data_IF_616469706550
#
_entry.id   IF_616469706550
#
_cell.length_a   1.000
_cell.length_b   1.000
_cell.length_c   1.000
_cell.angle_alpha   90.00
_cell.angle_beta   90.00
_cell.angle_gamma   90.00
#
_symmetry.space_group_name_H-M   'P 1'
#
loop_
_entity.id
_entity.type
_entity.pdbx_description
1 polymer ?
#
# COMPACT_ATOMS: atom_id res chain seq x y z
N UNK A 1 18.25 -7.39 -10.11
CA UNK A 1 17.73 -7.54 -11.48
C UNK A 1 16.33 -7.75 -11.11
N UNK A 2 15.56 -7.29 -9.72
CA UNK A 2 13.68 -7.50 -9.70
C UNK A 2 13.00 -6.43 -9.63
N UNK A 3 13.19 -4.68 -10.14
CA UNK A 3 12.81 -3.75 -10.54
C UNK A 3 12.03 -3.21 -11.91
N UNK A 4 12.59 -4.22 -12.48
CA UNK A 4 12.49 -3.93 -14.04
C UNK A 4 10.76 -4.92 -14.51
N UNK A 5 11.10 -6.12 -13.06
CA UNK A 5 9.69 -6.69 -13.37
C UNK A 5 8.51 -6.48 -13.24
N UNK A 6 8.49 -5.64 -12.03
CA UNK A 6 7.73 -5.23 -11.21
C UNK A 6 6.39 -4.36 -12.16
N UNK A 7 6.53 -4.01 -13.63
CA UNK A 7 5.58 -3.61 -14.39
C UNK A 7 4.56 -4.23 -14.97
N UNK A 8 5.17 -5.90 -14.61
CA UNK A 8 4.13 -6.91 -15.56
C UNK A 8 3.34 -6.95 -13.96
N UNK A 9 3.30 -7.63 -12.99
CA UNK A 9 2.55 -7.77 -11.83
C UNK A 9 1.76 -6.73 -11.80
N UNK A 10 2.31 -5.30 -11.44
CA UNK A 10 1.27 -4.32 -11.70
C UNK A 10 -0.08 -4.32 -12.95
N UNK A 11 0.45 -4.35 -13.81
CA UNK A 11 -0.44 -4.81 -15.18
C UNK A 11 -1.02 -5.80 -14.88
N UNK A 12 -0.97 -7.04 -14.39
CA UNK A 12 -2.28 -8.00 -13.74
C UNK A 12 -2.72 -7.62 -13.13
N UNK A 13 -2.23 -6.77 -11.85
CA UNK A 13 -3.08 -6.23 -10.82
C UNK A 13 -3.81 -4.96 -10.99
N UNK A 14 -3.59 -4.35 -12.18
CA UNK A 14 -4.55 -3.43 -12.77
C UNK A 14 -5.78 -3.99 -13.27
N UNK A 15 -5.46 -5.10 -14.45
CA UNK A 15 -6.21 -5.85 -14.59
C UNK A 15 -7.96 -6.52 -14.09
N UNK A 16 -6.63 -7.12 -12.36
CA UNK A 16 -7.09 -7.66 -11.46
C UNK A 16 -8.40 -6.89 -10.94
N UNK A 17 -8.09 -5.47 -10.46
CA UNK A 17 -8.93 -4.93 -9.75
C UNK A 17 -10.14 -4.39 -10.80
N UNK A 18 -9.80 -4.22 -11.73
CA UNK A 18 -10.99 -3.66 -13.48
C UNK A 18 -11.63 -5.19 -13.14
N UNK A 19 -11.75 -6.07 -13.28
CA UNK A 19 -12.25 -7.71 -13.70
C UNK A 19 -12.86 -8.14 -12.01
N UNK A 20 -12.27 -7.54 -10.98
CA UNK A 20 -12.69 -8.39 -9.68
C UNK A 20 -13.54 -7.10 -9.05
N UNK A 21 -14.56 -6.69 -8.93
CA UNK A 21 -15.87 -5.52 -8.13
C UNK A 21 -15.34 -5.40 -6.80
N UNK A 22 -14.88 -4.13 -6.30
CA UNK A 22 -14.78 -4.00 -4.94
C UNK A 22 -16.05 -4.07 -4.19
N UNK A 23 -16.15 -4.69 -2.62
CA UNK A 23 -17.25 -4.07 -1.85
C UNK A 23 -18.07 -3.14 -2.45
N UNK A 24 -17.32 -1.67 -2.19
CA UNK A 24 -17.95 -0.19 -2.93
C UNK A 24 -17.52 0.71 -3.74
N UNK A 25 -18.41 1.38 -4.46
CA UNK A 25 -17.88 1.83 -5.68
C UNK A 25 -16.64 3.03 -5.19
N UNK A 26 -16.75 3.89 -3.96
CA UNK A 26 -15.76 4.08 -3.46
C UNK A 26 -14.37 3.57 -3.16
N UNK A 27 -14.38 2.20 -2.78
CA UNK A 27 -12.86 1.35 -3.14
C UNK A 27 -12.34 0.77 -4.11
N UNK A 28 -13.64 0.64 -5.64
CA UNK A 28 -13.03 0.39 -6.93
C UNK A 28 -12.62 1.83 -7.24
N UNK A 29 -13.07 3.08 -7.24
CA UNK A 29 -12.25 4.51 -7.12
C UNK A 29 -11.19 4.47 -6.91
N UNK A 30 -10.93 4.55 -5.36
CA UNK A 30 -9.90 5.02 -4.94
C UNK A 30 -8.93 3.72 -5.37
N UNK A 31 -8.91 2.16 -5.92
CA UNK A 31 -8.12 1.18 -6.42
C UNK A 31 -7.62 2.24 -7.92
N UNK A 32 -8.22 2.48 -8.36
CA UNK A 32 -8.40 2.87 -9.93
C UNK A 32 -7.20 4.41 -9.92
N UNK A 33 -7.22 5.14 -9.01
CA UNK A 33 -6.60 5.86 -8.68
C UNK A 33 -5.69 6.30 -8.23
N UNK A 34 -4.99 5.11 -6.87
CA UNK A 34 -4.16 4.60 -6.20
C UNK A 34 -2.92 3.77 -7.20
N UNK A 35 -3.70 2.73 -7.94
CA UNK A 35 -2.93 2.56 -9.21
C UNK A 35 -2.52 3.50 -10.75
N UNK A 36 -3.10 4.79 -10.53
CA UNK A 36 -2.70 5.84 -11.51
C UNK A 36 -1.66 6.26 -10.85
N UNK A 37 -1.36 6.35 -9.29
CA UNK A 37 -0.30 7.16 -8.68
C UNK A 37 0.84 6.02 -8.77
N UNK A 38 0.55 4.83 -8.62
CA UNK A 38 1.73 3.59 -9.21
C UNK A 38 2.12 3.96 -10.99
N UNK A 39 1.19 4.21 -11.81
CA UNK A 39 1.28 4.24 -13.48
C UNK A 39 2.48 4.92 -13.58
N UNK A 40 2.14 6.57 -12.47
CA UNK A 40 3.39 7.76 -12.90
C UNK A 40 4.22 7.36 -12.15
N UNK A 41 4.64 6.88 -11.08
CA UNK A 41 5.77 6.54 -9.89
C UNK A 41 6.74 5.65 -10.54
N UNK A 42 5.88 4.59 -11.20
CA UNK A 42 7.23 3.72 -11.11
C UNK A 42 8.26 4.21 -12.75
N UNK A 43 7.89 4.84 -13.60
CA UNK A 43 8.69 5.18 -15.01
C UNK A 43 9.41 6.43 -14.15
N UNK A 44 9.29 6.87 -13.25
CA UNK A 44 10.00 8.23 -12.42
C UNK A 44 11.13 7.55 -11.27
N UNK A 45 10.56 6.16 -10.74
CA UNK A 45 11.65 5.52 -9.73
C UNK A 45 12.77 4.56 -10.62
N UNK A 46 12.10 4.53 -11.60
CA UNK A 46 13.25 3.49 -12.71
C UNK A 46 14.11 4.14 -13.27
N UNK A 47 13.86 5.69 -13.98
CA UNK A 47 14.61 6.96 -14.06
C UNK A 47 15.93 7.00 -13.24
N UNK A 48 15.33 7.28 -11.94
CA UNK A 48 16.01 7.66 -10.89
C UNK A 48 17.17 6.63 -10.28
N UNK A 49 16.74 5.23 -10.41
CA UNK A 49 17.82 4.03 -9.97
C UNK A 49 18.61 3.83 -11.06
N UNK A 50 18.19 4.62 -12.46
CA UNK A 50 19.34 3.87 -13.79
C UNK A 50 20.55 4.60 -13.84
N UNK A 51 19.62 6.48 -13.34
CA UNK A 51 20.76 7.15 -13.35
C UNK A 51 21.52 7.00 -11.89
N UNK A 52 20.87 6.91 -10.73
CA UNK A 52 22.13 7.25 -9.87
C UNK A 52 22.91 6.35 -9.62
N UNK A 53 22.89 5.03 -10.32
CA UNK A 53 23.72 4.25 -10.62
C UNK A 53 25.22 4.17 -11.68
N UNK A 54 24.05 5.26 -12.91
CA UNK A 54 25.62 5.75 -13.53
C UNK A 54 25.56 4.26 -14.98
N UNK A 55 23.88 3.61 -15.09
CA UNK A 55 23.76 2.75 -16.21
C UNK A 55 23.76 3.41 -17.43
N UNK A 56 23.06 4.46 -17.16
CA UNK A 56 22.67 5.48 -18.44
C UNK A 56 23.36 6.52 -18.00
N UNK A 57 23.67 7.20 -19.40
CA UNK A 57 24.65 9.03 -19.02
C UNK A 57 23.08 9.66 -19.15
N UNK A 58 22.88 10.07 -17.94
CA UNK A 58 21.17 11.19 -17.75
C UNK A 58 22.04 12.44 -17.01
N UNK A 59 21.51 13.41 -17.18
CA UNK A 59 21.51 14.66 -16.23
C UNK A 59 21.55 14.59 -14.75
N UNK A 60 22.28 15.01 -13.83
CA UNK A 60 21.96 14.67 -12.33
C UNK A 60 20.67 15.57 -11.76
N UNK A 61 20.52 16.94 -12.75
CA UNK A 61 18.71 17.64 -12.32
C UNK A 61 17.98 16.74 -12.81
N UNK A 62 17.82 15.79 -13.51
CA UNK A 62 16.62 15.07 -14.37
C UNK A 62 16.90 13.46 -13.45
N UNK A 63 17.51 13.11 -12.44
CA UNK A 63 17.62 12.06 -11.86
C UNK A 63 16.76 13.00 -10.41
N UNK A 64 17.67 13.48 -9.67
CA UNK A 64 16.77 14.39 -8.71
C UNK A 64 15.42 14.15 -8.83
N UNK A 65 14.99 15.47 -9.89
CA UNK A 65 13.89 15.45 -10.17
C UNK A 65 12.74 14.30 -10.10
N UNK A 66 13.50 13.12 -11.32
CA UNK A 66 12.58 11.77 -10.79
C UNK A 66 12.66 10.97 -9.47
N UNK A 67 13.62 11.29 -8.90
CA UNK A 67 13.45 10.70 -7.45
C UNK A 67 12.40 11.77 -6.37
N UNK A 68 12.21 13.42 -6.79
CA UNK A 68 11.44 13.52 -5.63
C UNK A 68 10.25 14.01 -6.44
N UNK A 69 9.85 13.31 -7.58
CA UNK A 69 8.46 13.21 -8.29
C UNK A 69 7.96 11.95 -7.88
N UNK A 70 9.08 10.50 -8.05
CA UNK A 70 8.33 9.88 -7.79
C UNK A 70 8.07 9.24 -6.25
N UNK A 71 9.24 9.88 -5.45
CA UNK A 71 8.59 10.28 -3.87
C UNK A 71 7.19 10.90 -3.39
N UNK A 72 6.60 11.56 -4.46
CA UNK A 72 5.71 12.30 -4.08
C UNK A 72 4.02 11.46 -4.54
N UNK A 73 4.07 10.77 -5.45
CA UNK A 73 3.84 10.03 -6.22
C UNK A 73 3.48 8.79 -5.46
N UNK A 74 4.17 8.57 -4.71
CA UNK A 74 4.54 7.44 -3.17
C UNK A 74 3.76 8.27 -2.09
N UNK A 75 3.68 9.19 -1.62
CA UNK A 75 3.48 10.08 -0.74
C UNK A 75 1.38 9.80 -0.87
N UNK A 76 0.92 10.18 -2.40
CA UNK A 76 -0.08 10.76 -2.72
C UNK A 76 -0.72 9.57 -2.63
N UNK A 77 -0.28 8.02 -2.71
CA UNK A 77 -0.46 6.87 -3.00
C UNK A 77 -0.34 6.23 -1.36
N UNK A 78 0.12 6.99 -0.61
CA UNK A 78 0.24 6.64 0.91
C UNK A 78 -1.05 7.28 1.37
N UNK A 79 -1.21 8.68 1.53
CA UNK A 79 -2.71 9.49 1.28
C UNK A 79 -3.94 8.55 1.28
N UNK A 80 -3.74 8.55 -0.21
CA UNK A 80 -4.92 7.66 -0.37
C UNK A 80 -5.29 6.03 0.10
N UNK A 81 -3.80 5.67 0.59
CA UNK A 81 -4.26 4.09 1.15
C UNK A 81 -5.01 4.64 2.71
N UNK A 82 -5.03 5.55 2.76
CA UNK A 82 -5.26 5.76 4.36
C UNK A 82 -7.11 5.88 4.46
N UNK A 83 -7.32 6.39 3.43
CA UNK A 83 -8.98 6.66 2.24
C UNK A 83 -9.51 5.02 2.49
N UNK A 84 -8.39 4.51 1.94
CA UNK A 84 -8.79 2.86 1.56
C UNK A 84 -9.34 2.02 2.47
N UNK A 85 -8.00 2.07 3.94
CA UNK A 85 -8.40 2.13 5.23
C UNK A 85 -9.30 2.00 6.01
N UNK A 86 -10.25 3.17 5.62
CA UNK A 86 -11.23 3.91 6.50
C UNK A 86 -12.02 3.29 5.69
N UNK A 87 -12.45 3.04 4.57
CA UNK A 87 -13.45 2.54 3.90
C UNK A 87 -13.67 1.09 4.04
N UNK A 88 -12.46 0.52 4.11
CA UNK A 88 -12.36 -0.98 4.17
C UNK A 88 -12.64 -1.49 5.69
N UNK A 89 -11.94 -0.75 6.65
CA UNK A 89 -12.49 -0.90 8.19
C UNK A 89 -13.91 -0.59 8.43
N UNK A 90 -14.88 0.53 7.62
CA UNK A 90 -16.28 0.38 6.85
C UNK A 90 -17.54 -1.10 7.22
N UNK A 91 -16.34 -1.35 5.72
CA UNK A 91 -16.68 -3.00 5.24
C UNK A 91 -16.68 -3.92 6.60
N UNK A 92 -15.43 -4.35 6.68
CA UNK A 92 -15.38 -5.29 8.24
C UNK A 92 -16.16 -4.52 9.15
N UNK A 93 -16.56 -3.88 9.20
CA UNK A 93 -18.02 -2.87 10.71
C UNK A 93 -18.82 -4.09 10.51
N UNK A 94 -19.36 -3.56 9.72
CA UNK A 94 -20.69 -4.00 8.90
C UNK A 94 -20.86 -5.32 8.54
N UNK A 95 -20.07 -6.07 8.13
CA UNK A 95 -19.95 -7.22 7.73
C UNK A 95 -20.01 -7.97 9.70
N UNK A 96 -19.42 -7.63 10.43
CA UNK A 96 -19.64 -8.42 11.93
C UNK A 96 -20.79 -7.86 12.20
N UNK A 97 -20.93 -6.55 12.01
CA UNK A 97 -22.52 -6.32 12.91
C UNK A 97 -23.53 -7.54 11.72
N UNK A 98 -23.81 -7.48 10.76
CA UNK A 98 -24.59 -8.19 9.89
C UNK A 98 -24.31 -9.82 10.30
N UNK A 99 -23.26 -10.29 11.08
CA UNK A 99 -22.92 -11.70 11.41
C UNK A 99 -23.99 -11.80 12.75
N UNK A 100 -24.22 -10.75 13.63
CA UNK A 100 -24.74 -10.67 14.99
C UNK A 100 -26.32 -10.64 14.42
N UNK A 101 -26.43 -9.83 13.51
CA UNK A 101 -27.63 -9.44 13.05
C UNK A 101 -28.85 -10.27 12.32
N UNK A 102 -27.61 -11.50 11.87
CA UNK A 102 -28.48 -12.49 10.82
C UNK A 102 -28.99 -13.67 12.05
N UNK A 103 -30.62 -14.08 11.17
CA UNK A 103 -31.17 -14.75 12.28
C UNK A 103 -30.78 -16.26 12.73
N UNK A 104 -31.73 -17.33 12.68
CA UNK A 104 -31.13 -18.15 13.13
C UNK A 104 -29.89 -19.25 12.26
N UNK A 105 -28.55 -18.66 12.53
CA UNK A 105 -27.74 -19.62 11.55
C UNK A 105 -26.98 -20.68 12.97
N UNK A 106 -26.66 -21.49 12.35
CA UNK A 106 -25.76 -22.18 13.15
C UNK A 106 -24.37 -21.87 13.47
N UNK A 107 -24.36 -22.15 15.29
CA UNK A 107 -23.16 -22.04 15.67
C UNK A 107 -22.35 -21.96 15.26
N UNK A 108 -21.37 -23.04 14.48
CA UNK A 108 -20.20 -23.38 13.76
C UNK A 108 -19.86 -22.70 12.62
N UNK A 109 -20.87 -22.25 11.92
CA UNK A 109 -20.81 -21.23 10.87
C UNK A 109 -20.73 -19.70 11.47
N UNK A 110 -21.96 -19.65 12.26
CA UNK A 110 -21.59 -17.72 13.26
C UNK A 110 -19.86 -17.70 13.36
N UNK A 111 -19.29 -18.92 14.26
CA UNK A 111 -17.91 -18.91 14.94
C UNK A 111 -17.09 -18.44 13.16
N UNK A 112 -17.18 -19.61 12.30
CA UNK A 112 -16.78 -19.28 11.25
C UNK A 112 -16.26 -18.09 10.67
N UNK A 113 -17.89 -17.75 10.32
CA UNK A 113 -17.81 -16.12 10.29
C UNK A 113 -16.97 -15.14 10.83
N UNK A 114 -17.05 -15.07 12.54
CA UNK A 114 -16.46 -14.06 13.04
C UNK A 114 -14.72 -14.03 13.05
N UNK A 115 -14.46 -15.40 13.43
CA UNK A 115 -12.66 -16.09 13.07
C UNK A 115 -12.66 -15.25 11.75
N UNK A 116 -13.21 -15.13 10.82
CA UNK A 116 -12.55 -14.91 9.23
C UNK A 116 -12.60 -12.91 9.54
N UNK A 117 -13.71 -12.32 10.00
CA UNK A 117 -13.89 -11.40 10.22
C UNK A 117 -12.50 -10.56 11.02
N UNK A 118 -12.41 -11.32 12.16
CA UNK A 118 -11.18 -11.43 13.20
C UNK A 118 -9.68 -11.20 12.78
N UNK A 119 -9.82 -12.52 11.55
CA UNK A 119 -8.26 -12.53 11.10
C UNK A 119 -8.04 -11.17 9.51
N UNK A 120 -9.13 -10.40 9.44
CA UNK A 120 -9.62 -9.82 8.44
C UNK A 120 -8.94 -8.02 9.38
N UNK A 121 -9.42 -8.07 10.42
CA UNK A 121 -8.76 -7.19 11.55
C UNK A 121 -7.95 -7.09 11.50
N UNK A 122 -7.18 -8.68 11.70
CA UNK A 122 -5.70 -8.56 12.16
C UNK A 122 -5.14 -7.81 11.30
N UNK A 123 -5.10 -7.94 10.00
CA UNK A 123 -4.64 -7.62 8.59
C UNK A 123 -4.71 -6.20 8.17
N UNK A 124 -6.30 -5.43 8.73
CA UNK A 124 -5.99 -4.17 8.17
C UNK A 124 -5.30 -3.40 9.59
N UNK A 125 -5.18 -3.90 10.90
CA UNK A 125 -4.08 -3.34 11.77
C UNK A 125 -2.52 -3.11 11.21
N UNK A 126 -1.90 -4.21 10.84
CA UNK A 126 -1.08 -4.37 10.50
C UNK A 126 -0.44 -3.75 9.34
N UNK A 127 -1.50 -3.60 8.06
CA UNK A 127 -1.60 -2.50 6.86
C UNK A 127 -1.48 -1.19 7.47
N UNK A 128 -2.80 -0.59 8.73
CA UNK A 128 -2.39 0.54 8.85
C UNK A 128 -1.07 0.30 9.92
N UNK A 129 -0.55 -0.27 10.51
CA UNK A 129 0.70 -0.15 11.05
C UNK A 129 2.12 0.24 9.90
N UNK A 130 1.75 -0.54 8.55
CA UNK A 130 2.54 -0.07 7.83
C UNK A 130 2.68 0.86 6.97
N UNK A 131 1.68 1.50 7.03
CA UNK A 131 1.27 2.71 6.16
C UNK A 131 1.90 4.20 7.14
N UNK A 132 1.49 3.60 8.57
CA UNK A 132 1.86 4.65 9.25
C UNK A 132 3.28 4.71 9.08
N UNK A 133 4.13 3.96 9.17
CA UNK A 133 5.47 4.05 9.57
C UNK A 133 6.07 4.59 7.82
N UNK A 134 5.29 4.17 6.87
CA UNK A 134 5.62 4.53 5.56
C UNK A 134 5.29 6.27 5.57
N UNK A 135 3.80 6.95 6.13
CA UNK A 135 3.86 8.20 6.06
C UNK A 135 4.99 9.13 5.95
N UNK A 136 5.66 9.20 7.39
CA UNK A 136 6.95 9.99 7.53
C UNK A 136 7.90 9.73 6.44
N UNK A 137 8.33 8.66 6.09
CA UNK A 137 9.16 8.30 4.90
C UNK A 137 8.92 9.17 3.73
N UNK A 138 7.99 8.66 3.10
CA UNK A 138 7.73 9.14 1.83
C UNK A 138 7.27 10.88 2.16
N UNK A 139 7.08 11.49 2.96
CA UNK A 139 6.54 13.03 3.25
C UNK A 139 7.94 12.96 3.00
N UNK A 140 9.29 12.90 4.00
CA UNK A 140 10.75 13.27 3.94
C UNK A 140 11.34 13.06 2.62
N UNK A 141 11.02 11.86 1.53
CA UNK A 141 11.53 11.81 0.33
C UNK A 141 10.80 12.85 -0.54
N UNK A 142 9.65 13.22 -0.19
CA UNK A 142 8.98 14.44 -1.14
C UNK A 142 9.51 15.95 -1.37
N UNK A 143 10.33 16.03 -0.03
CA UNK A 143 10.30 17.53 0.18
C UNK A 143 12.02 17.62 0.02
N UNK A 144 12.55 18.36 -0.99
CA UNK A 144 13.85 19.24 -1.01
C UNK A 144 14.07 19.70 0.29
N UNK A 145 15.27 19.14 1.06
CA UNK A 145 16.14 19.51 2.36
C UNK A 145 15.56 19.38 2.99
N UNK A 146 14.76 18.13 3.26
CA UNK A 146 14.03 17.94 4.88
C UNK A 146 14.88 17.39 5.74
N UNK A 147 14.67 17.57 7.13
CA UNK A 147 15.31 17.86 8.44
C UNK A 147 15.28 16.52 9.08
N UNK A 148 14.59 15.42 8.40
CA UNK A 148 13.67 14.38 9.01
C UNK A 148 15.10 13.48 9.84
N UNK A 149 15.26 12.94 11.11
CA UNK A 149 16.21 12.50 10.83
C UNK A 149 16.24 10.98 10.46
N UNK A 150 17.55 11.04 10.16
CA UNK A 150 18.18 9.58 9.79
C UNK A 150 17.81 8.15 10.50
N UNK A 151 17.86 8.32 11.79
CA UNK A 151 17.94 7.44 12.76
C UNK A 151 16.19 6.83 12.72
N UNK A 152 15.11 8.17 12.16
CA UNK A 152 14.35 8.01 12.57
C UNK A 152 13.43 7.27 11.26
N UNK A 153 14.54 7.37 10.08
CA UNK A 153 14.11 6.83 8.54
C UNK A 153 14.49 5.06 9.25
N UNK A 154 15.64 4.73 9.48
CA UNK A 154 16.07 3.81 9.76
C UNK A 154 14.66 2.88 10.90
N UNK A 155 14.67 3.48 11.96
CA UNK A 155 13.50 3.08 13.21
C UNK A 155 12.03 2.44 12.07
N UNK A 156 11.64 3.92 11.51
CA UNK A 156 10.10 3.43 10.56
C UNK A 156 10.19 2.67 9.66
N UNK A 157 11.15 2.36 8.69
CA UNK A 157 11.75 1.77 7.59
C UNK A 157 11.64 0.22 8.37
N UNK A 158 12.37 -0.15 9.57
CA UNK A 158 12.71 -1.55 10.38
C UNK A 158 11.21 -1.64 10.68
N UNK A 159 10.51 -0.98 11.23
CA UNK A 159 9.12 -1.61 11.77
C UNK A 159 8.59 -2.14 10.38
N UNK A 160 8.26 -1.09 9.31
CA UNK A 160 7.32 -1.14 8.28
C UNK A 160 7.75 -2.64 7.44
N UNK A 161 9.24 -2.77 7.25
CA UNK A 161 9.77 -4.12 6.89
C UNK A 161 9.37 -5.04 7.83
N UNK A 162 9.65 -5.19 9.40
CA UNK A 162 9.12 -6.55 9.91
C UNK A 162 7.66 -6.57 9.83
N UNK A 163 6.46 -5.59 10.35
CA UNK A 163 5.39 -5.88 10.02
C UNK A 163 4.97 -6.32 8.57
N UNK A 164 5.66 -6.01 7.55
CA UNK A 164 4.97 -6.53 6.28
C UNK A 164 5.91 -7.91 6.04
N UNK A 165 7.03 -8.56 6.28
CA UNK A 165 7.51 -9.71 6.67
C UNK A 165 6.45 -10.79 7.26
N UNK A 166 6.12 -10.24 8.55
CA UNK A 166 4.77 -10.44 9.33
C UNK A 166 3.65 -10.96 8.53
N UNK A 167 3.11 -9.92 7.59
CA UNK A 167 1.93 -10.06 6.86
C UNK A 167 1.81 -11.25 5.90
N UNK A 168 2.90 -10.98 5.25
CA UNK A 168 3.46 -12.31 4.11
C UNK A 168 3.43 -13.48 4.65
N UNK A 169 4.24 -13.80 5.52
CA UNK A 169 4.34 -14.77 6.28
C UNK A 169 2.89 -15.57 6.81
N UNK A 170 2.28 -14.89 7.51
CA UNK A 170 0.85 -15.37 8.22
C UNK A 170 0.31 -15.38 6.83
N UNK A 171 -0.15 -15.12 5.49
CA UNK A 171 -0.70 -15.11 4.48
C UNK A 171 -0.62 -16.70 3.72
N UNK A 172 0.83 -16.82 3.87
CA UNK A 172 1.10 -18.07 3.22
C UNK A 172 1.40 -19.23 4.07
N UNK A 173 1.56 -19.26 5.38
CA UNK A 173 1.52 -20.31 6.21
C UNK A 173 0.48 -20.42 6.74
#
# INVERSE_FOLDING_TARGET
>A
MIRLVGLAPMTQFIRYCEQTQAPTRTLQWLDRIMNLSMVCYYPLEHIYWLGAHRIIPISEKLVDDAGYWSCRFWAIWIALQFVHLGEEYRVIKSRRQKIYTQGKVDAAQMQQELDAVDADTKSWWIQLLINTCYFPLTMHWSIRGSTFPDVAVGCFGTVAALAQAYNVWHATA
#
